data_IF_961735036988
#
_entry.id   IF_961735036988
#
_cell.length_a   1.000
_cell.length_b   1.000
_cell.length_c   1.000
_cell.angle_alpha   90.00
_cell.angle_beta   90.00
_cell.angle_gamma   90.00
#
_symmetry.space_group_name_H-M   'P 1'
#
loop_
_entity.id
_entity.type
_entity.pdbx_description
1 polymer ?
#
# COMPACT_ATOMS: atom_id res chain seq x y z
N UNK A 1 43.46 22.95 -15.58
CA UNK A 1 42.22 22.05 -16.37
C UNK A 1 41.42 21.18 -15.91
N UNK A 2 40.11 21.36 -14.84
CA UNK A 2 38.98 20.59 -14.60
C UNK A 2 39.01 19.71 -15.70
N UNK A 3 39.15 18.18 -15.32
CA UNK A 3 38.35 16.94 -15.90
C UNK A 3 37.73 16.43 -15.25
N UNK A 4 36.42 17.39 -15.15
CA UNK A 4 35.35 16.85 -14.79
C UNK A 4 34.22 16.18 -15.79
N UNK A 5 35.11 14.36 -15.67
CA UNK A 5 34.66 13.37 -16.15
C UNK A 5 32.97 13.69 -15.45
N UNK A 6 31.91 13.99 -16.55
CA UNK A 6 30.68 14.00 -15.92
C UNK A 6 30.71 12.27 -16.15
N UNK A 7 30.63 11.54 -15.08
CA UNK A 7 29.60 10.05 -14.97
C UNK A 7 28.00 10.01 -15.75
N UNK A 8 28.17 9.32 -16.88
CA UNK A 8 27.18 9.86 -17.37
C UNK A 8 26.63 8.45 -16.31
N UNK A 9 25.21 9.06 -16.30
CA UNK A 9 24.59 7.74 -14.78
C UNK A 9 24.12 6.94 -16.03
N UNK A 10 25.19 5.44 -16.29
CA UNK A 10 25.02 4.23 -17.06
C UNK A 10 23.59 3.50 -16.39
N UNK A 11 22.55 3.12 -17.36
CA UNK A 11 21.43 2.24 -17.00
C UNK A 11 22.19 0.69 -17.31
N UNK A 12 21.96 0.34 -16.24
CA UNK A 12 22.07 -1.75 -16.46
C UNK A 12 20.93 -2.27 -16.95
N UNK A 13 21.11 -2.89 -17.36
CA UNK A 13 20.14 -4.03 -18.38
C UNK A 13 20.40 -5.03 -17.50
N UNK A 14 19.19 -5.58 -16.87
CA UNK A 14 19.51 -6.69 -16.05
C UNK A 14 18.20 -7.71 -16.28
N UNK A 15 18.44 -8.90 -16.31
CA UNK A 15 17.06 -9.91 -16.46
C UNK A 15 16.71 -10.36 -15.28
N UNK A 16 15.34 -9.42 -14.94
CA UNK A 16 14.19 -10.15 -13.84
C UNK A 16 14.48 -11.55 -13.32
N UNK A 17 14.62 -12.31 -12.44
CA UNK A 17 14.85 -13.82 -11.81
C UNK A 17 13.07 -14.18 -11.55
N UNK A 18 12.68 -14.54 -11.76
CA UNK A 18 11.34 -15.82 -11.97
C UNK A 18 12.03 -16.55 -10.83
N UNK A 19 10.93 -16.50 -10.11
CA UNK A 19 10.51 -17.74 -9.06
C UNK A 19 9.25 -18.28 -9.37
N UNK A 20 9.20 -20.07 -8.75
CA UNK A 20 7.70 -20.84 -8.75
C UNK A 20 6.67 -19.90 -7.92
N UNK A 21 5.54 -19.83 -8.21
CA UNK A 21 4.52 -19.32 -7.34
C UNK A 21 4.27 -19.50 -6.06
N UNK A 22 4.91 -20.85 -5.59
CA UNK A 22 4.97 -21.26 -4.27
C UNK A 22 5.94 -20.54 -3.58
N UNK A 23 6.68 -20.38 -4.36
CA UNK A 23 7.63 -19.46 -3.41
C UNK A 23 7.35 -18.17 -2.63
N UNK A 24 5.74 -17.23 -3.03
CA UNK A 24 5.85 -15.98 -2.47
C UNK A 24 6.18 -15.62 -1.12
N UNK A 25 6.49 -16.45 -0.41
CA UNK A 25 6.23 -15.90 1.07
C UNK A 25 8.00 -16.19 0.87
N UNK A 26 8.56 -16.69 0.72
CA UNK A 26 10.19 -16.79 0.73
C UNK A 26 10.74 -14.94 -0.02
N UNK A 27 9.93 -15.13 -1.20
CA UNK A 27 10.59 -13.91 -2.27
C UNK A 27 10.27 -12.57 -1.49
N UNK A 28 8.80 -12.68 -0.80
CA UNK A 28 8.49 -11.33 -0.28
C UNK A 28 9.35 -11.00 1.09
N UNK A 29 9.43 -12.01 2.01
CA UNK A 29 10.35 -12.18 3.40
C UNK A 29 11.30 -11.56 3.24
N UNK A 30 12.00 -12.36 2.34
CA UNK A 30 13.87 -12.39 1.97
C UNK A 30 14.57 -12.26 0.73
N UNK A 31 14.15 -12.31 -0.22
CA UNK A 31 14.71 -12.01 -1.14
C UNK A 31 14.14 -10.44 -1.72
N UNK A 32 12.34 -9.75 -1.21
CA UNK A 32 12.70 -8.40 -1.80
C UNK A 32 13.27 -7.30 -0.50
N UNK A 33 13.58 -7.54 0.69
CA UNK A 33 14.48 -7.04 1.51
C UNK A 33 15.68 -6.84 0.99
N UNK A 34 16.44 -7.88 0.15
CA UNK A 34 17.75 -7.80 -0.37
C UNK A 34 17.99 -7.09 -1.80
N UNK A 35 16.75 -6.65 -2.20
CA UNK A 35 16.82 -5.99 -3.66
C UNK A 35 17.19 -4.87 -3.47
N UNK A 36 18.26 -4.48 -4.28
CA UNK A 36 18.81 -2.98 -4.69
C UNK A 36 17.76 -1.83 -5.17
N UNK A 37 16.32 -2.57 -5.71
CA UNK A 37 15.49 -1.37 -5.88
C UNK A 37 14.12 -1.61 -4.60
N UNK A 38 13.54 -0.88 -4.62
CA UNK A 38 12.21 -0.77 -3.86
C UNK A 38 11.33 -1.54 -4.48
N UNK A 39 10.42 -2.47 -3.65
CA UNK A 39 9.23 -3.45 -4.32
C UNK A 39 8.28 -3.27 -3.19
N UNK A 40 6.79 -3.46 -3.66
CA UNK A 40 5.49 -3.02 -2.81
C UNK A 40 4.72 -4.27 -2.77
N UNK A 41 4.99 -5.51 -3.63
CA UNK A 41 4.61 -6.56 -3.62
C UNK A 41 4.96 -7.98 -4.86
N UNK A 42 4.05 -8.33 -5.16
CA UNK A 42 4.26 -9.69 -6.15
C UNK A 42 3.53 -9.40 -7.47
N UNK A 43 4.54 -10.17 -8.31
CA UNK A 43 3.24 -10.20 -9.85
C UNK A 43 3.58 -11.45 -9.93
N UNK A 44 1.94 -12.74 -10.33
CA UNK A 44 2.14 -13.28 -10.58
C UNK A 44 1.61 -13.24 -12.37
N UNK A 45 2.52 -14.00 -12.85
CA UNK A 45 2.29 -14.22 -14.30
C UNK A 45 2.34 -15.91 -14.59
N UNK A 46 1.10 -16.19 -15.04
CA UNK A 46 0.71 -17.44 -15.89
C UNK A 46 2.28 -17.80 -17.23
N UNK A 47 2.60 -18.84 -16.81
CA UNK A 47 3.16 -19.77 -17.58
C UNK A 47 2.95 -20.11 -18.77
N UNK A 48 1.11 -20.69 -18.60
CA UNK A 48 0.65 -21.08 -19.86
C UNK A 48 0.01 -19.94 -20.64
N UNK A 49 -0.40 -19.13 -20.52
CA UNK A 49 -1.09 -17.47 -21.25
C UNK A 49 0.02 -17.03 -22.14
N UNK A 50 -0.73 -17.42 -23.88
CA UNK A 50 0.17 -16.03 -24.40
C UNK A 50 0.60 -14.44 -23.86
N UNK A 51 1.34 -14.13 -24.52
CA UNK A 51 1.30 -12.48 -24.40
C UNK A 51 -0.20 -12.09 -25.07
N UNK A 52 -0.96 -10.84 -23.47
CA UNK A 52 -1.96 -9.82 -24.23
C UNK A 52 -1.56 -9.03 -24.51
N UNK A 53 -1.85 -8.00 -25.78
CA UNK A 53 -1.72 -6.70 -25.07
C UNK A 53 -2.64 -5.91 -24.47
N UNK A 54 -2.20 -4.96 -23.65
CA UNK A 54 -3.44 -4.10 -22.86
C UNK A 54 -3.78 -4.66 -21.78
N UNK A 55 -5.04 -5.14 -21.06
CA UNK A 55 -5.36 -5.14 -20.15
C UNK A 55 -4.99 -6.82 -20.00
N UNK A 56 -4.19 -7.53 -19.06
CA UNK A 56 -4.72 -9.09 -18.78
C UNK A 56 -4.75 -9.71 -17.82
N UNK A 57 -5.84 -10.46 -17.93
CA UNK A 57 -6.49 -10.65 -16.28
C UNK A 57 -5.39 -12.13 -16.06
N UNK A 58 -4.39 -12.93 -16.35
CA UNK A 58 -3.56 -13.84 -16.10
C UNK A 58 -1.96 -13.27 -15.59
N UNK A 59 -2.38 -11.94 -15.49
CA UNK A 59 -1.36 -11.32 -14.53
C UNK A 59 -1.73 -10.71 -13.55
N UNK A 60 -1.54 -11.29 -12.60
CA UNK A 60 -2.09 -10.86 -10.67
C UNK A 60 -0.96 -9.76 -10.38
N UNK A 61 -1.85 -8.49 -9.90
CA UNK A 61 -0.24 -8.19 -9.34
C UNK A 61 -1.09 -7.78 -8.09
N UNK A 62 -0.33 -8.56 -6.83
CA UNK A 62 -0.60 -8.62 -5.49
C UNK A 62 0.42 -7.51 -4.70
N UNK A 63 -0.20 -7.50 -3.74
CA UNK A 63 0.14 -5.77 -2.76
C UNK A 63 -0.61 -6.65 -1.28
N UNK A 64 0.47 -6.39 0.06
CA UNK A 64 -0.43 -6.66 0.97
C UNK A 64 -1.37 -6.08 1.18
N UNK A 65 -3.09 -6.45 2.23
CA UNK A 65 -3.78 -5.46 2.01
C UNK A 65 -3.98 -4.25 3.01
N UNK A 66 -3.08 -4.08 3.79
CA UNK A 66 -2.74 -3.15 4.84
C UNK A 66 -1.82 -2.27 4.09
N UNK A 67 -1.35 -2.59 3.15
CA UNK A 67 -0.33 -1.80 2.77
C UNK A 67 -1.28 -0.78 1.60
N UNK A 68 -2.65 -0.89 1.18
CA UNK A 68 -3.23 -0.01 0.68
C UNK A 68 -3.70 1.14 1.08
N UNK A 69 -2.90 2.00 0.94
CA UNK A 69 -3.20 3.50 1.43
C UNK A 69 -4.30 4.16 0.74
N UNK A 70 -4.94 5.84 1.38
CA UNK A 70 -6.12 6.35 0.83
C UNK A 70 -5.19 7.61 1.03
N UNK A 71 -5.18 8.73 -0.20
CA UNK A 71 -4.63 10.13 0.66
C UNK A 71 -6.09 10.60 0.97
N UNK A 72 -6.33 11.20 2.49
CA UNK A 72 -7.33 12.17 3.00
C UNK A 72 -7.06 13.48 2.84
N UNK A 73 -7.66 14.62 3.46
CA UNK A 73 -7.53 15.63 3.97
C UNK A 73 -7.68 15.43 5.11
N UNK A 74 -6.64 16.00 6.39
CA UNK A 74 -6.81 16.18 7.89
C UNK A 74 -7.58 17.43 7.98
N UNK A 75 -8.23 16.98 8.90
CA UNK A 75 -8.72 18.55 9.72
C UNK A 75 -8.83 17.95 11.22
N UNK A 76 -8.45 18.96 12.24
CA UNK A 76 -8.41 18.88 13.25
C UNK A 76 -9.66 19.55 14.34
N UNK A 77 -9.96 18.78 14.98
CA UNK A 77 -10.99 19.24 15.83
C UNK A 77 -11.01 19.10 17.30
N UNK A 78 -10.83 20.15 18.15
CA UNK A 78 -10.46 20.15 19.35
C UNK A 78 -11.43 19.69 20.52
N UNK A 79 -10.88 19.24 21.32
CA UNK A 79 -11.94 18.72 22.22
C UNK A 79 -11.66 19.07 23.01
N UNK A 80 -13.02 18.99 24.69
CA UNK A 80 -13.20 20.03 25.38
C UNK A 80 -12.19 19.03 27.15
N UNK A 81 -12.28 17.92 26.76
CA UNK A 81 -11.77 17.29 27.64
C UNK A 81 -10.85 16.47 27.58
N UNK A 82 -10.30 16.42 26.28
CA UNK A 82 -9.23 15.53 26.02
C UNK A 82 -7.82 16.58 25.71
N UNK A 83 -7.02 16.08 25.94
CA UNK A 83 -5.24 16.52 25.68
C UNK A 83 -5.42 16.59 23.85
N UNK A 84 -5.90 15.61 22.95
CA UNK A 84 -5.18 15.11 21.87
C UNK A 84 -6.77 15.35 20.85
N UNK A 85 -6.82 16.39 19.80
CA UNK A 85 -7.75 16.78 18.84
C UNK A 85 -8.25 15.47 18.42
N UNK A 86 -9.44 15.58 18.00
CA UNK A 86 -9.87 14.14 16.65
C UNK A 86 -9.27 14.86 15.47
N UNK A 87 -8.94 13.67 14.76
CA UNK A 87 -8.38 14.37 13.26
C UNK A 87 -9.62 13.57 12.39
N UNK A 88 -10.41 14.28 12.17
CA UNK A 88 -11.11 14.08 11.13
C UNK A 88 -10.97 13.86 9.26
N UNK A 89 -10.82 12.80 8.46
CA UNK A 89 -10.62 12.46 7.06
C UNK A 89 -11.50 12.63 6.79
N UNK A 90 -11.42 13.94 5.33
CA UNK A 90 -12.09 14.00 4.53
C UNK A 90 -11.97 13.67 2.85
N UNK A 91 -12.57 13.08 1.87
CA UNK A 91 -12.48 12.86 0.42
C UNK A 91 -13.06 13.77 -0.45
N UNK A 92 -12.23 14.00 -1.23
CA UNK A 92 -12.43 14.85 -2.27
C UNK A 92 -13.84 14.65 -2.86
N UNK A 93 -14.60 15.58 -3.77
CA UNK A 93 -15.91 15.61 -4.33
C UNK A 93 -15.22 15.87 -5.73
N UNK A 94 -14.47 16.64 -6.08
CA UNK A 94 -14.18 17.85 -6.70
C UNK A 94 -14.78 19.40 -6.69
N UNK A 95 -14.04 20.14 -7.41
CA UNK A 95 -14.05 21.63 -6.70
C UNK A 95 -13.26 21.72 -5.81
N UNK A 96 -13.66 22.33 -4.86
CA UNK A 96 -13.48 23.09 -3.59
C UNK A 96 -14.44 21.98 -2.28
N UNK A 97 -15.16 20.76 -2.48
CA UNK A 97 -16.24 20.24 -1.90
C UNK A 97 -15.26 19.12 -1.14
N UNK A 98 -15.11 19.26 -0.42
CA UNK A 98 -14.55 17.56 0.59
C UNK A 98 -15.85 17.20 2.05
N UNK A 99 -15.80 15.85 1.48
CA UNK A 99 -17.26 15.07 2.20
C UNK A 99 -16.22 14.39 3.59
N UNK A 100 -16.37 14.83 5.02
CA UNK A 100 -16.39 13.74 5.82
C UNK A 100 -16.42 12.35 5.71
N UNK A 101 -15.43 11.39 5.63
CA UNK A 101 -15.21 10.29 5.56
C UNK A 101 -15.74 9.57 7.53
N UNK A 102 -14.23 9.72 8.01
CA UNK A 102 -13.85 9.10 9.37
C UNK A 102 -12.59 9.64 9.97
N UNK A 103 -12.29 9.47 10.99
CA UNK A 103 -11.45 9.57 11.71
C UNK A 103 -10.02 8.88 11.57
N UNK A 104 -9.04 9.56 11.79
CA UNK A 104 -7.89 9.04 11.66
C UNK A 104 -7.97 8.30 13.77
N UNK A 105 -7.14 6.91 13.84
CA UNK A 105 -6.72 6.22 15.07
C UNK A 105 -5.38 7.02 15.35
N UNK A 106 -5.88 7.53 16.51
CA UNK A 106 -4.52 8.55 17.24
C UNK A 106 -4.48 8.25 18.44
N UNK A 107 -3.21 7.61 19.50
CA UNK A 107 -2.80 7.33 20.59
C UNK A 107 -2.14 8.89 21.37
N UNK A 108 -2.38 8.95 22.11
CA UNK A 108 -2.19 10.31 22.87
C UNK A 108 -0.47 10.27 23.08
N UNK A 109 0.19 8.81 22.54
CA UNK A 109 1.83 9.08 22.31
C UNK A 109 2.18 9.31 21.01
N UNK A 110 1.63 8.88 19.73
CA UNK A 110 1.88 9.20 18.51
C UNK A 110 1.28 10.41 18.30
N UNK A 111 0.60 11.23 19.29
CA UNK A 111 0.19 12.27 18.79
C UNK A 111 1.46 13.61 19.65
N UNK A 112 2.06 13.31 20.41
CA UNK A 112 2.81 13.92 21.85
C UNK A 112 4.06 14.16 20.98
N UNK A 113 4.64 12.57 20.48
CA UNK A 113 5.89 12.14 19.86
C UNK A 113 5.82 12.40 18.49
N UNK A 114 5.27 12.44 17.41
CA UNK A 114 5.04 12.45 16.52
C UNK A 114 3.90 13.87 15.86
N UNK A 115 3.14 13.72 16.21
CA UNK A 115 2.10 14.08 14.82
C UNK A 115 1.81 15.73 15.63
N UNK A 116 1.71 16.30 16.52
CA UNK A 116 1.84 17.42 16.97
C UNK A 116 2.72 18.18 16.67
N UNK A 117 4.28 17.88 16.17
CA UNK A 117 4.89 18.43 15.61
C UNK A 117 4.49 18.99 13.73
N UNK A 118 3.64 18.30 13.48
CA UNK A 118 3.10 18.51 12.19
C UNK A 118 1.68 18.97 11.95
N UNK A 119 2.16 19.79 10.72
CA UNK A 119 0.78 20.44 10.26
C UNK A 119 -0.02 19.95 9.79
N UNK A 120 -1.10 19.26 10.76
CA UNK A 120 -1.95 18.19 9.94
C UNK A 120 -3.12 18.47 9.65
N UNK A 121 -3.53 20.11 10.22
CA UNK A 121 -4.71 20.55 9.86
C UNK A 121 -4.39 21.31 8.27
N UNK A 122 -5.59 20.52 7.35
CA UNK A 122 -5.81 20.80 5.95
C UNK A 122 -4.59 20.21 4.92
N UNK A 123 -3.80 19.10 6.20
CA UNK A 123 -3.18 18.66 4.68
C UNK A 123 -3.41 17.55 4.40
N UNK A 124 -2.58 17.59 3.08
CA UNK A 124 -3.44 16.10 2.55
C UNK A 124 -2.37 15.30 3.19
N UNK A 125 -2.99 13.72 3.90
CA UNK A 125 -2.10 12.46 4.67
C UNK A 125 -2.88 11.04 3.88
N UNK A 126 -1.34 10.59 3.29
CA UNK A 126 -1.31 8.70 3.35
C UNK A 126 -1.61 8.48 4.53
N UNK A 127 -2.82 7.37 4.45
CA UNK A 127 -3.47 6.88 5.67
C UNK A 127 -3.87 5.31 5.37
N UNK A 128 -3.57 4.18 5.84
CA UNK A 128 -3.75 2.66 5.43
C UNK A 128 -4.85 2.36 6.63
N UNK A 129 -5.77 1.14 6.40
CA UNK A 129 -6.73 0.54 7.46
C UNK A 129 -5.95 -0.57 8.20
N UNK A 130 -6.21 -0.33 9.72
CA UNK A 130 -5.17 -1.45 10.59
C UNK A 130 -6.55 -2.38 10.82
N UNK A 131 -7.22 -3.31 10.15
CA UNK A 131 -8.17 -4.08 11.10
C UNK A 131 -7.96 -4.48 12.62
N UNK A 132 -6.57 -4.36 13.00
CA UNK A 132 -6.04 -4.88 14.31
C UNK A 132 -6.33 -3.93 15.08
N UNK A 133 -6.96 -2.73 14.72
CA UNK A 133 -6.57 -1.50 15.97
C UNK A 133 -7.38 -1.30 16.07
N UNK A 134 -7.35 -0.64 17.16
CA UNK A 134 -9.14 -0.17 18.08
C UNK A 134 -8.93 0.55 19.32
N UNK A 135 -9.22 1.82 19.60
CA UNK A 135 -10.39 2.81 19.18
C UNK A 135 -9.52 4.03 19.15
N UNK A 136 -10.17 5.34 18.57
CA UNK A 136 -11.78 5.83 18.18
C UNK A 136 -11.76 5.06 16.59
N UNK A 137 -10.49 4.50 15.98
CA UNK A 137 -11.06 4.43 14.72
C UNK A 137 -9.66 3.40 14.08
N UNK A 138 -9.95 3.06 12.57
CA UNK A 138 -9.19 2.01 12.49
C UNK A 138 -8.28 2.08 11.08
N UNK A 139 -8.25 4.06 10.85
CA UNK A 139 -7.24 4.59 10.01
C UNK A 139 -6.22 5.02 10.73
N UNK A 140 -4.65 4.51 9.89
CA UNK A 140 -3.87 4.73 10.76
C UNK A 140 -2.93 5.77 9.84
N UNK A 141 -1.88 6.40 10.64
CA UNK A 141 -1.13 7.94 9.86
C UNK A 141 0.08 6.80 9.22
N UNK A 142 0.54 7.26 7.74
CA UNK A 142 1.62 7.19 6.84
C UNK A 142 2.42 7.93 7.13
N UNK A 143 2.26 8.84 6.13
CA UNK A 143 2.65 10.21 6.00
C UNK A 143 2.12 11.75 5.55
N UNK A 144 2.25 12.67 5.08
CA UNK A 144 2.20 13.69 4.61
C UNK A 144 2.28 13.95 3.40
N UNK A 145 1.47 14.16 2.39
CA UNK A 145 1.47 14.17 0.73
C UNK A 145 2.01 15.84 0.56
N UNK A 146 2.87 16.33 0.72
CA UNK A 146 2.76 17.38 0.13
C UNK A 146 3.26 17.79 -1.27
N UNK A 147 3.07 16.39 -1.92
CA UNK A 147 3.00 16.48 -3.62
C UNK A 147 1.65 15.94 -4.26
N UNK A 148 0.75 17.18 -3.11
CA UNK A 148 -0.88 16.72 -3.66
C UNK A 148 -1.90 17.77 -2.85
N UNK A 149 -2.30 18.59 -3.91
CA UNK A 149 -3.58 19.55 -3.23
C UNK A 149 -4.80 19.00 -2.58
N UNK A 150 -4.91 17.94 -3.55
CA UNK A 150 -6.37 16.99 -3.11
C UNK A 150 -5.88 16.03 -2.71
N UNK A 151 -7.47 15.47 -1.69
CA UNK A 151 -7.29 13.84 -1.19
C UNK A 151 -7.71 13.27 -2.28
N UNK A 152 -7.32 11.71 -2.14
CA UNK A 152 -8.60 10.56 -3.62
C UNK A 152 -10.01 11.07 -3.73
N UNK A 153 -10.32 11.27 -5.15
CA UNK A 153 -12.30 11.26 -5.28
C UNK A 153 -12.69 10.46 -4.39
N UNK A 154 -13.79 10.73 -4.17
CA UNK A 154 -14.78 9.53 -3.34
C UNK A 154 -15.17 8.48 -4.44
N UNK A 155 -14.70 8.33 -5.16
CA UNK A 155 -15.30 7.31 -6.17
C UNK A 155 -14.29 6.37 -6.65
N UNK A 156 -12.86 6.52 -6.22
CA UNK A 156 -11.95 6.37 -6.29
C UNK A 156 -11.81 5.56 -4.80
N UNK A 157 -11.53 6.27 -3.56
CA UNK A 157 -12.16 5.82 -2.70
C UNK A 157 -12.75 4.25 -2.72
N UNK A 158 -13.80 4.71 -3.25
CA UNK A 158 -15.05 3.41 -3.00
C UNK A 158 -14.18 1.77 -3.71
N UNK A 159 -13.49 1.87 -4.63
CA UNK A 159 -12.69 1.44 -5.38
C UNK A 159 -11.61 0.56 -4.19
N UNK A 160 -11.09 1.29 -3.77
CA UNK A 160 -9.95 1.24 -2.70
C UNK A 160 -10.06 0.07 -1.64
N UNK A 161 -11.64 0.75 -1.19
CA UNK A 161 -12.03 -0.48 0.16
C UNK A 161 -12.64 -1.67 -0.09
N UNK A 162 -13.14 -1.48 -1.59
CA UNK A 162 -13.65 -3.23 -1.79
C UNK A 162 -11.81 -3.58 -2.32
N UNK A 163 -10.86 -3.12 -2.87
CA UNK A 163 -9.41 -3.49 -2.96
C UNK A 163 -8.64 -4.10 -1.16
N UNK A 164 -8.80 -2.80 -0.27
CA UNK A 164 -8.74 -3.46 1.06
C UNK A 164 -9.78 -4.37 1.85
N UNK A 165 -11.06 -4.54 1.19
CA UNK A 165 -12.16 -5.58 2.15
C UNK A 165 -11.64 -6.91 1.28
N UNK A 166 -11.40 -6.87 -0.67
CA UNK A 166 -11.35 -8.29 -0.63
C UNK A 166 -9.78 -8.48 -1.18
N UNK A 167 -8.86 -7.80 0.16
CA UNK A 167 -7.36 -7.92 0.15
C UNK A 167 -6.63 -9.06 0.86
N UNK A 168 -5.76 -9.87 0.51
CA UNK A 168 -4.85 -10.93 1.08
C UNK A 168 -3.96 -10.64 1.56
N UNK A 169 -3.47 -10.99 3.34
CA UNK A 169 -2.54 -10.61 3.91
C UNK A 169 -1.46 -11.53 3.40
N UNK A 170 -0.40 -11.44 3.74
CA UNK A 170 0.48 -12.39 3.37
C UNK A 170 0.41 -14.05 3.84
N UNK A 171 -0.18 -14.43 5.53
CA UNK A 171 -0.45 -15.28 6.21
C UNK A 171 -1.70 -16.15 5.13
N UNK A 172 -2.32 -15.46 4.38
CA UNK A 172 -3.08 -15.99 3.42
C UNK A 172 -2.68 -16.47 2.49
N UNK A 173 -1.58 -15.72 1.63
CA UNK A 173 -1.76 -15.89 0.62
C UNK A 173 -0.38 -16.99 0.43
N UNK A 174 0.71 -17.03 1.36
CA UNK A 174 1.51 -18.36 2.15
C UNK A 174 0.37 -19.85 1.93
N UNK A 175 -0.80 -19.34 2.86
CA UNK A 175 -1.18 -20.78 3.53
C UNK A 175 -1.66 -20.87 2.46
N UNK A 176 -2.56 -20.26 1.11
CA UNK A 176 -2.67 -20.73 -0.23
C UNK A 176 -1.69 -21.78 -1.14
N UNK A 177 -0.48 -20.97 -0.79
CA UNK A 177 0.71 -21.38 -2.03
C UNK A 177 1.02 -23.04 -1.28
N UNK A 178 0.89 -23.52 -0.18
CA UNK A 178 0.69 -24.74 0.18
C UNK A 178 0.19 -25.92 -0.52
N UNK A 179 -1.17 -25.54 -0.75
CA UNK A 179 -1.99 -26.28 -1.76
C UNK A 179 -1.78 -25.88 -3.33
N UNK A 180 -1.26 -24.99 -3.52
CA UNK A 180 -0.71 -24.52 -4.97
C UNK A 180 0.82 -25.23 -5.09
N UNK A 181 1.49 -25.59 -4.89
CA UNK A 181 2.69 -26.67 -4.58
C UNK A 181 2.28 -27.67 -4.54
N UNK A 182 1.42 -28.18 -3.47
CA UNK A 182 1.34 -29.28 -3.69
C UNK A 182 0.30 -30.30 -5.51
N UNK A 183 -0.19 -29.23 -5.70
CA UNK A 183 -1.15 -29.37 -6.74
C UNK A 183 -0.55 -29.47 -8.27
N UNK A 184 0.82 -28.20 -8.26
CA UNK A 184 1.98 -28.13 -8.65
C UNK A 184 2.71 -29.62 -9.03
N UNK A 185 3.08 -30.44 -8.29
CA UNK A 185 3.67 -31.35 -8.10
C UNK A 185 2.76 -32.61 -8.70
N UNK A 186 1.15 -32.97 -8.46
CA UNK A 186 0.59 -33.53 -8.98
C UNK A 186 0.80 -33.73 -10.70
N UNK A 187 0.55 -32.54 -11.14
CA UNK A 187 0.28 -32.13 -12.66
C UNK A 187 1.99 -32.43 -12.99
N UNK A 188 3.07 -32.24 -12.50
CA UNK A 188 4.32 -31.98 -12.63
C UNK A 188 4.60 -33.94 -12.77
N UNK A 189 4.21 -34.55 -11.87
CA UNK A 189 3.93 -36.13 -11.59
C UNK A 189 3.37 -36.91 -12.56
N UNK A 190 2.03 -36.60 -13.51
CA UNK A 190 1.17 -36.80 -14.06
C UNK A 190 0.19 -37.87 -13.22
N UNK A 191 0.19 -37.36 -11.57
CA UNK A 191 -0.99 -38.11 -10.72
C UNK A 191 -2.46 -37.04 -10.74
#
# INVERSE_FOLDING_TARGET
RHNSDKKEDLLEIAMKQFQPSYKAEHIYLELIPSLAHASDGLIFTSCAAPYTPGTCDQIIKWKPASENSVDFVARLVPQKDRKVPEVHLYTWKGNNRYEYFSMLAVTEKEWVEELEKISLDGAVIEAYRDRGYCPPAEWRFMRVRDDKDDANHAAVLSKILVSIDDGVEMDELADAMVLVEKNWTKRSTGQ
#
